data_IF_507742172423
#
_entry.id   IF_507742172423
#
_cell.length_a   1.000
_cell.length_b   1.000
_cell.length_c   1.000
_cell.angle_alpha   90.00
_cell.angle_beta   90.00
_cell.angle_gamma   90.00
#
_symmetry.space_group_name_H-M   'P 1'
#
loop_
_entity.id
_entity.type
_entity.pdbx_description
1 polymer ?
#
# COMPACT_ATOMS: atom_id res chain seq x y z
N UNK A 1 -23.88 -38.96 9.08
CA UNK A 1 -23.70 -39.60 10.46
C UNK A 1 -23.34 -40.73 10.66
N UNK A 2 -22.09 -40.93 10.68
CA UNK A 2 -21.62 -42.61 11.59
C UNK A 2 -21.84 -42.86 12.59
N UNK A 3 -22.10 -44.11 12.79
CA UNK A 3 -22.98 -44.63 13.95
C UNK A 3 -21.41 -45.15 14.32
N UNK A 4 -21.50 -44.78 15.35
CA UNK A 4 -20.15 -45.49 16.47
C UNK A 4 -21.10 -46.65 17.45
N UNK A 5 -20.59 -47.54 17.04
CA UNK A 5 -20.85 -49.26 17.34
C UNK A 5 -20.40 -49.09 18.81
N UNK A 6 -20.80 -48.79 19.83
CA UNK A 6 -19.98 -49.50 20.99
C UNK A 6 -20.23 -51.06 21.27
N UNK A 7 -19.31 -51.59 21.34
CA UNK A 7 -18.96 -52.47 21.90
C UNK A 7 -18.58 -53.03 23.21
N UNK A 8 -19.38 -52.75 24.45
CA UNK A 8 -19.23 -52.80 25.76
C UNK A 8 -18.85 -54.40 25.97
N UNK A 9 -17.54 -54.67 26.36
CA UNK A 9 -16.97 -55.29 27.29
C UNK A 9 -17.05 -55.07 28.66
N UNK A 10 -17.89 -55.92 29.88
CA UNK A 10 -18.01 -55.39 30.92
C UNK A 10 -16.67 -56.40 31.61
N UNK A 11 -15.28 -55.59 31.69
CA UNK A 11 -14.44 -55.95 32.75
C UNK A 11 -14.90 -54.80 33.51
N UNK A 12 -15.27 -56.09 35.01
CA UNK A 12 -15.24 -55.08 36.25
C UNK A 12 -13.78 -53.90 36.35
N UNK A 13 -14.02 -52.91 36.93
CA UNK A 13 -13.44 -51.82 36.69
C UNK A 13 -14.18 -49.79 36.37
N UNK A 14 -14.41 -49.31 37.57
CA UNK A 14 -15.19 -48.07 37.44
C UNK A 14 -13.82 -47.43 36.24
N UNK A 15 -14.89 -47.44 35.02
CA UNK A 15 -13.83 -46.06 34.48
C UNK A 15 -14.83 -45.15 34.45
N UNK A 16 -14.16 -44.11 35.18
CA UNK A 16 -14.86 -42.47 35.39
C UNK A 16 -13.80 -42.17 33.83
N UNK A 17 -15.04 -41.56 32.88
CA UNK A 17 -14.07 -41.08 31.64
C UNK A 17 -14.27 -39.61 32.38
N UNK A 18 -13.23 -38.87 33.10
CA UNK A 18 -13.12 -37.72 33.46
C UNK A 18 -13.02 -36.52 32.67
N UNK A 19 -14.27 -36.33 31.68
CA UNK A 19 -13.96 -35.07 30.55
C UNK A 19 -13.30 -33.79 31.23
N UNK A 20 -12.52 -33.78 31.71
CA UNK A 20 -11.53 -32.45 32.57
C UNK A 20 -11.48 -31.77 31.30
N UNK A 21 -12.81 -30.49 31.44
CA UNK A 21 -12.73 -29.37 30.51
C UNK A 21 -11.60 -28.71 30.36
N UNK A 22 -10.96 -29.44 29.72
CA UNK A 22 -9.33 -28.35 28.96
C UNK A 22 -9.86 -26.65 28.90
N UNK A 23 -8.82 -26.28 29.86
CA UNK A 23 -8.91 -25.16 30.39
C UNK A 23 -8.70 -24.71 28.86
N UNK A 24 -9.33 -23.43 28.13
CA UNK A 24 -9.05 -22.94 27.31
C UNK A 24 -8.11 -21.63 27.23
N UNK A 25 -7.13 -21.55 26.56
CA UNK A 25 -5.87 -20.65 26.38
C UNK A 25 -6.67 -19.81 25.03
N UNK A 26 -5.78 -18.26 25.56
CA UNK A 26 -6.29 -17.29 24.45
C UNK A 26 -5.37 -18.08 23.12
N UNK A 27 -6.14 -17.53 21.70
CA UNK A 27 -5.32 -17.18 20.39
C UNK A 27 -3.91 -16.32 20.40
N UNK A 28 -3.02 -16.75 19.74
CA UNK A 28 -2.09 -16.12 19.65
C UNK A 28 -1.83 -15.24 18.36
N UNK A 29 -1.81 -13.87 18.01
CA UNK A 29 -1.49 -13.17 17.09
C UNK A 29 0.13 -13.19 16.34
N UNK A 30 0.23 -13.21 15.33
CA UNK A 30 1.56 -13.03 14.84
C UNK A 30 2.03 -11.81 14.82
N UNK A 31 3.15 -11.33 15.34
CA UNK A 31 3.79 -9.98 15.04
C UNK A 31 3.40 -9.18 13.82
N UNK A 32 2.15 -8.40 13.75
CA UNK A 32 2.06 -7.72 12.48
C UNK A 32 3.33 -6.88 12.42
N UNK A 33 3.44 -5.74 13.90
CA UNK A 33 4.19 -4.76 13.75
C UNK A 33 4.06 -3.48 12.34
N UNK A 34 4.85 -1.85 12.86
CA UNK A 34 4.59 -1.50 11.75
C UNK A 34 4.75 -1.16 10.82
N UNK A 35 4.13 -0.73 9.62
CA UNK A 35 3.94 -1.01 8.27
C UNK A 35 3.64 0.32 7.56
N UNK A 36 4.65 0.59 6.64
CA UNK A 36 4.34 2.10 5.44
C UNK A 36 4.33 1.39 4.32
N UNK A 37 3.72 3.11 3.26
CA UNK A 37 3.14 2.59 2.36
C UNK A 37 3.03 4.12 1.23
N UNK A 38 3.21 4.18 0.49
CA UNK A 38 3.65 5.57 -0.24
C UNK A 38 1.98 5.85 -0.64
N UNK A 39 1.56 7.16 -0.56
CA UNK A 39 -0.11 7.49 -1.49
C UNK A 39 0.09 6.94 -2.95
N UNK A 40 -1.28 6.48 -3.17
CA UNK A 40 -1.63 5.82 -4.30
C UNK A 40 -1.12 3.96 -4.22
N UNK A 41 -0.12 3.56 -3.43
CA UNK A 41 0.15 2.33 -3.25
C UNK A 41 -0.63 1.42 -2.71
N UNK A 42 -0.56 0.67 -2.96
CA UNK A 42 -1.01 -0.98 -2.30
C UNK A 42 -0.65 -1.77 -1.43
N UNK A 43 -0.80 -1.40 -0.01
CA UNK A 43 -0.49 -2.08 1.43
C UNK A 43 -0.88 -3.66 1.14
N UNK A 44 -0.78 -4.70 1.30
CA UNK A 44 -1.12 -6.06 1.87
C UNK A 44 -0.66 -6.18 2.58
N UNK A 45 -1.64 -6.75 3.78
CA UNK A 45 -0.91 -7.66 5.14
C UNK A 45 -1.51 -8.77 5.06
N UNK A 46 -0.72 -9.76 5.29
CA UNK A 46 -1.19 -11.11 6.06
C UNK A 46 -0.64 -11.11 7.15
N UNK A 47 -2.65 -11.67 8.11
CA UNK A 47 -2.46 -11.68 9.21
C UNK A 47 -2.87 -13.11 9.69
N UNK A 48 -1.76 -13.91 10.74
CA UNK A 48 -2.52 -15.12 11.25
C UNK A 48 -2.45 -15.19 12.55
N UNK A 49 -2.98 -16.43 13.24
CA UNK A 49 -3.21 -16.47 14.34
C UNK A 49 -3.28 -18.15 14.70
N UNK A 50 -2.33 -18.32 16.01
CA UNK A 50 -2.95 -19.91 16.56
C UNK A 50 -3.34 -19.97 17.30
N UNK A 51 -3.97 -21.31 17.58
CA UNK A 51 -4.25 -21.83 19.17
C UNK A 51 -3.92 -22.87 20.19
N UNK A 52 -3.50 -23.04 20.93
CA UNK A 52 -2.77 -24.38 21.22
C UNK A 52 -3.94 -25.42 21.52
N UNK A 53 -4.92 -24.84 21.44
CA UNK A 53 -6.25 -26.04 21.61
C UNK A 53 -6.82 -26.91 20.52
N UNK A 54 -6.69 -27.86 20.67
CA UNK A 54 -6.97 -28.60 19.43
C UNK A 54 -8.44 -28.50 19.44
N UNK A 55 -8.89 -28.19 18.10
CA UNK A 55 -9.92 -27.94 17.64
C UNK A 55 -10.92 -26.91 17.33
N UNK A 56 -10.21 -25.67 18.39
CA UNK A 56 -10.56 -24.53 18.30
C UNK A 56 -10.74 -23.36 16.74
N UNK A 57 -11.24 -22.35 16.46
CA UNK A 57 -11.68 -22.29 15.11
C UNK A 57 -11.18 -20.54 15.59
N UNK A 58 -10.27 -20.51 15.36
CA UNK A 58 -10.20 -18.76 15.12
C UNK A 58 -10.53 -17.79 14.16
N UNK A 59 -11.94 -16.67 14.55
CA UNK A 59 -12.05 -15.84 13.65
C UNK A 59 -11.19 -14.58 13.99
N UNK A 60 -10.77 -14.22 12.62
CA UNK A 60 -10.41 -12.72 12.31
C UNK A 60 -11.37 -11.48 12.55
N UNK A 61 -10.63 -10.26 13.06
CA UNK A 61 -11.66 -9.16 12.55
C UNK A 61 -10.47 -8.43 12.83
N UNK A 62 -10.57 -6.81 12.06
CA UNK A 62 -9.90 -5.53 11.81
C UNK A 62 -10.96 -4.45 12.61
N UNK A 63 -10.34 -3.50 13.40
CA UNK A 63 -11.03 -2.21 13.54
C UNK A 63 -10.31 -0.96 13.80
N UNK A 64 -11.03 0.24 13.21
CA UNK A 64 -10.00 1.74 13.53
C UNK A 64 -9.96 1.74 12.00
N UNK A 65 -9.77 1.15 10.89
CA UNK A 65 -8.71 0.74 9.71
C UNK A 65 -9.29 2.48 9.05
N UNK A 66 -8.48 3.00 8.11
CA UNK A 66 -9.29 4.11 7.45
C UNK A 66 -9.89 3.43 6.18
N UNK A 67 -10.52 4.94 5.98
CA UNK A 67 -10.86 4.55 4.56
C UNK A 67 -10.48 4.24 3.10
N UNK A 68 -10.34 3.12 2.47
CA UNK A 68 -10.14 3.04 1.19
C UNK A 68 -9.25 1.43 1.78
N UNK A 69 -9.39 0.92 3.55
CA UNK A 69 -8.89 -0.37 3.48
C UNK A 69 -10.07 -1.39 3.62
N UNK A 70 -9.74 -2.50 3.47
CA UNK A 70 -10.57 -3.88 3.56
C UNK A 70 -9.99 -4.48 4.72
N UNK A 71 -10.83 -5.27 5.32
CA UNK A 71 -10.11 -6.61 5.69
C UNK A 71 -10.84 -7.99 5.55
N UNK A 72 -10.34 -8.99 5.26
CA UNK A 72 -11.08 -10.70 5.31
C UNK A 72 -10.69 -11.68 5.49
N UNK A 73 -11.29 -12.24 6.59
CA UNK A 73 -11.16 -13.74 7.45
C UNK A 73 -11.39 -14.63 6.36
N UNK A 74 -10.21 -15.45 6.10
CA UNK A 74 -10.30 -16.75 5.56
C UNK A 74 -10.49 -17.75 6.50
N UNK A 75 -10.94 -17.46 7.24
CA UNK A 75 -11.40 -18.47 8.77
C UNK A 75 -10.17 -19.20 9.24
N UNK A 76 -9.95 -20.10 10.34
CA UNK A 76 -9.09 -20.52 10.68
C UNK A 76 -7.59 -19.76 11.04
N UNK A 77 -8.06 -18.86 11.42
CA UNK A 77 -6.55 -17.77 11.86
C UNK A 77 -5.83 -17.13 10.86
N UNK A 78 -6.47 -17.25 9.32
CA UNK A 78 -5.92 -16.59 8.44
C UNK A 78 -6.50 -15.07 7.85
N UNK A 79 -6.03 -14.07 7.70
CA UNK A 79 -6.76 -12.87 7.14
C UNK A 79 -5.78 -12.30 6.21
N UNK A 80 -6.60 -11.58 5.41
CA UNK A 80 -6.06 -10.31 5.13
C UNK A 80 -6.38 -9.45 4.88
N UNK A 81 -5.70 -8.01 5.65
CA UNK A 81 -5.68 -6.86 5.33
C UNK A 81 -5.67 -5.81 3.32
N UNK A 82 -6.38 -5.35 3.29
CA UNK A 82 -5.87 -4.57 1.86
C UNK A 82 -5.85 -3.13 2.10
N UNK A 83 -4.78 -2.20 2.34
CA UNK A 83 -4.94 -0.52 2.22
C UNK A 83 -4.54 0.58 1.20
N UNK A 84 -5.63 0.94 0.49
CA UNK A 84 -4.78 1.72 -0.69
C UNK A 84 -5.29 3.20 -0.46
N UNK A 85 -4.23 3.86 0.16
CA UNK A 85 -4.49 5.29 0.63
C UNK A 85 -4.75 6.11 -0.65
N UNK A 86 -5.31 7.07 -0.47
CA UNK A 86 -5.03 8.39 -1.77
C UNK A 86 -4.48 9.14 -1.36
N UNK A 87 -4.15 10.10 -1.87
CA UNK A 87 -3.25 11.58 -1.79
C UNK A 87 -3.88 12.07 -1.11
N UNK A 88 -4.69 11.92 -0.03
CA UNK A 88 -5.38 12.87 1.24
C UNK A 88 -4.80 11.99 2.79
N UNK A 89 -4.79 10.85 1.89
CA UNK A 89 -4.24 10.21 3.23
C UNK A 89 -2.97 9.93 3.71
N UNK A 90 -1.96 10.88 3.40
CA UNK A 90 -0.58 10.98 3.92
C UNK A 90 -0.89 11.25 5.73
N UNK A 91 0.45 10.40 6.16
CA UNK A 91 0.39 10.41 7.92
C UNK A 91 0.10 9.26 8.66
N UNK A 92 0.20 9.02 10.12
CA UNK A 92 -0.05 7.97 10.47
C UNK A 92 -1.64 7.36 10.43
N UNK A 93 -1.59 6.18 10.68
CA UNK A 93 -3.52 5.16 10.34
C UNK A 93 -3.01 4.32 11.77
N UNK A 94 -3.93 3.82 12.45
CA UNK A 94 -3.85 2.79 13.52
C UNK A 94 -5.06 1.85 13.40
N UNK A 95 -4.50 0.51 12.70
CA UNK A 95 -5.73 -0.36 12.52
C UNK A 95 -5.50 -1.30 13.98
N UNK A 96 -6.21 -2.09 14.25
CA UNK A 96 -6.64 -2.44 15.30
C UNK A 96 -6.92 -4.13 15.06
N UNK A 97 -5.98 -5.47 14.63
CA UNK A 97 -6.12 -6.66 14.45
C UNK A 97 -6.64 -7.34 15.82
N UNK A 98 -7.58 -7.80 15.85
CA UNK A 98 -8.08 -9.00 16.86
C UNK A 98 -8.15 -10.33 16.17
N UNK A 99 -8.27 -11.49 17.29
CA UNK A 99 -7.94 -12.58 16.87
C UNK A 99 -8.80 -13.26 17.90
N UNK A 100 -9.87 -14.12 17.58
CA UNK A 100 -10.48 -15.05 19.08
C UNK A 100 -10.62 -16.17 18.47
N UNK A 101 -11.28 -17.13 19.23
CA UNK A 101 -11.12 -18.11 19.40
C UNK A 101 -12.37 -18.95 19.98
N UNK A 102 -12.70 -19.78 19.92
CA UNK A 102 -14.42 -20.46 20.05
C UNK A 102 -14.31 -20.48 21.30
N UNK A 103 -13.98 -20.58 22.14
CA UNK A 103 -13.60 -19.97 23.84
C UNK A 103 -14.04 -18.95 23.94
N UNK A 104 -13.85 -18.26 23.30
CA UNK A 104 -14.47 -16.73 23.28
C UNK A 104 -13.07 -15.40 24.09
N UNK A 105 -11.86 -16.47 24.37
CA UNK A 105 -10.91 -15.60 24.78
C UNK A 105 -10.47 -15.01 23.07
N UNK A 106 -9.31 -13.97 23.67
CA UNK A 106 -9.20 -13.04 22.30
C UNK A 106 -7.67 -12.66 22.90
N UNK A 107 -7.00 -12.18 21.13
CA UNK A 107 -5.78 -11.70 21.21
C UNK A 107 -5.88 -10.44 20.69
N UNK A 108 -5.37 -9.16 20.80
CA UNK A 108 -4.73 -8.01 19.71
C UNK A 108 -3.73 -7.13 19.78
N UNK A 109 -3.86 -6.48 18.82
CA UNK A 109 -2.64 -5.49 18.23
C UNK A 109 -2.94 -4.60 17.67
N UNK A 110 -2.49 -3.79 18.08
CA UNK A 110 -2.72 -2.09 17.73
C UNK A 110 -1.48 -1.62 16.74
N UNK A 111 -1.61 -1.78 14.54
CA UNK A 111 -0.84 -1.17 13.99
C UNK A 111 -0.47 -0.08 13.80
N UNK A 112 0.41 0.58 14.05
CA UNK A 112 0.68 1.57 12.76
C UNK A 112 1.18 1.19 11.50
N UNK A 113 0.26 2.04 10.62
CA UNK A 113 0.52 2.39 9.26
C UNK A 113 0.85 3.80 9.28
N UNK A 114 2.01 4.09 8.34
CA UNK A 114 2.63 5.54 8.16
C UNK A 114 2.28 5.28 6.64
N UNK A 115 1.79 6.33 5.93
CA UNK A 115 1.28 6.59 4.50
C UNK A 115 2.28 8.00 3.85
N UNK A 116 3.45 7.67 3.47
CA UNK A 116 4.28 8.65 3.07
C UNK A 116 3.44 9.16 1.63
N UNK A 117 3.68 10.82 2.04
CA UNK A 117 3.07 11.69 0.76
C UNK A 117 3.94 11.83 -0.47
N UNK A 118 3.34 11.32 -1.32
CA UNK A 118 4.14 11.77 -2.79
C UNK A 118 3.47 12.61 -3.60
N UNK A 119 4.27 13.85 -3.92
CA UNK A 119 4.35 15.04 -4.64
C UNK A 119 3.43 15.23 -5.79
N UNK A 120 2.50 15.22 -6.26
CA UNK A 120 2.43 15.42 -7.86
C UNK A 120 2.52 16.77 -8.52
N UNK A 121 3.34 16.57 -9.48
CA UNK A 121 3.33 17.89 -10.33
C UNK A 121 2.38 18.75 -11.19
N UNK A 122 2.45 20.03 -10.60
CA UNK A 122 1.18 21.11 -11.41
C UNK A 122 1.08 20.70 -12.84
N UNK A 123 -0.30 20.75 -13.06
CA UNK A 123 -0.73 20.56 -14.79
C UNK A 123 -1.10 21.71 -15.15
N UNK A 124 -0.86 21.92 -16.24
CA UNK A 124 -0.87 23.56 -17.43
C UNK A 124 -2.26 23.15 -18.00
N UNK A 125 -3.04 24.01 -17.47
CA UNK A 125 -4.56 23.97 -18.79
C UNK A 125 -4.52 23.89 -19.91
N UNK A 126 -4.73 22.97 -21.21
CA UNK A 126 -4.36 23.16 -22.05
C UNK A 126 -4.98 24.81 -22.92
N UNK A 127 -3.95 25.10 -23.62
CA UNK A 127 -3.78 26.80 -24.49
C UNK A 127 -4.32 26.12 -26.11
N UNK A 128 -5.29 26.33 -26.40
CA UNK A 128 -5.73 26.15 -27.60
C UNK A 128 -4.85 27.19 -28.62
N UNK A 129 -4.85 26.54 -30.25
CA UNK A 129 -3.84 27.67 -31.26
C UNK A 129 -5.04 28.92 -31.24
N UNK A 130 -4.21 30.18 -31.32
CA UNK A 130 -4.63 31.14 -31.18
C UNK A 130 -4.33 32.06 -32.16
N UNK A 131 -5.31 32.73 -32.74
CA UNK A 131 -4.92 33.24 -34.16
C UNK A 131 -5.44 35.12 -33.84
N UNK A 132 -4.87 35.84 -34.12
CA UNK A 132 -5.52 37.46 -34.19
C UNK A 132 -4.42 38.18 -35.22
N UNK A 133 -5.05 39.18 -35.49
CA UNK A 133 -4.50 40.06 -36.85
C UNK A 133 -3.60 40.96 -37.07
N UNK A 134 -2.54 40.90 -37.92
CA UNK A 134 -1.28 41.48 -37.69
C UNK A 134 -1.76 42.58 -36.99
N UNK A 135 -0.70 43.24 -36.33
CA UNK A 135 -0.87 44.49 -35.55
C UNK A 135 -2.14 44.67 -34.44
N UNK A 136 -2.57 43.71 -34.09
CA UNK A 136 -3.76 43.80 -33.27
C UNK A 136 -2.68 42.60 -31.84
N UNK A 137 -3.29 43.42 -30.44
CA UNK A 137 -3.11 42.38 -29.69
C UNK A 137 -3.45 40.85 -29.41
N UNK A 138 -2.79 40.11 -28.71
CA UNK A 138 -3.24 38.94 -28.30
C UNK A 138 -3.33 38.98 -27.06
N UNK A 139 -4.36 38.51 -26.37
CA UNK A 139 -4.12 38.17 -24.56
C UNK A 139 -4.34 36.97 -24.55
N UNK A 140 -3.25 35.88 -24.34
CA UNK A 140 -3.44 34.47 -24.03
C UNK A 140 -3.74 34.23 -22.02
N UNK A 141 -4.90 33.80 -21.62
CA UNK A 141 -4.79 33.54 -20.52
C UNK A 141 -4.18 32.14 -19.75
N UNK A 142 -3.36 31.91 -19.19
CA UNK A 142 -2.61 30.64 -18.93
C UNK A 142 -3.03 30.54 -17.31
N UNK A 143 -3.32 29.04 -17.09
CA UNK A 143 -3.39 28.78 -15.43
C UNK A 143 -2.96 27.20 -15.58
N UNK A 144 -2.44 26.98 -14.67
CA UNK A 144 -2.16 25.65 -14.07
C UNK A 144 -3.08 25.58 -12.76
N UNK A 145 -3.04 24.05 -12.52
CA UNK A 145 -3.70 23.80 -10.94
C UNK A 145 -2.71 22.49 -10.89
N UNK A 146 -2.28 22.63 -9.44
CA UNK A 146 -1.37 21.07 -8.41
C UNK A 146 -2.07 20.61 -7.71
N UNK A 147 -2.01 19.33 -7.86
CA UNK A 147 -3.18 18.67 -7.48
C UNK A 147 -2.71 18.35 -5.95
N UNK A 148 -2.06 18.83 -5.23
CA UNK A 148 -1.30 18.86 -3.55
C UNK A 148 -1.33 20.00 -2.96
N UNK A 149 -2.04 20.97 -4.35
CA UNK A 149 -2.23 22.56 -4.11
C UNK A 149 -1.13 23.47 -3.19
N UNK A 150 0.51 23.09 -3.82
CA UNK A 150 1.04 23.72 -3.84
C UNK A 150 1.31 24.90 -4.65
N UNK A 151 2.21 26.20 -4.10
CA UNK A 151 2.53 27.58 -4.46
C UNK A 151 3.30 26.86 -6.33
N UNK A 152 2.06 27.67 -7.79
CA UNK A 152 2.97 27.19 -8.97
C UNK A 152 3.64 28.62 -9.61
N UNK A 153 4.77 28.35 -10.22
CA UNK A 153 5.19 29.53 -10.71
C UNK A 153 4.91 28.98 -11.90
N UNK A 154 4.53 30.55 -12.71
CA UNK A 154 4.65 30.37 -14.49
C UNK A 154 5.22 30.93 -14.96
N UNK A 155 6.41 30.42 -15.99
CA UNK A 155 7.40 30.83 -16.93
C UNK A 155 6.64 31.15 -18.27
N UNK A 156 7.24 32.26 -19.29
CA UNK A 156 6.99 31.91 -20.17
C UNK A 156 8.04 32.66 -20.65
N UNK A 157 8.78 31.56 -22.48
CA UNK A 157 9.98 32.48 -22.84
C UNK A 157 9.49 31.92 -24.39
N UNK A 158 9.75 33.09 -24.85
CA UNK A 158 10.02 33.24 -26.32
C UNK A 158 10.49 32.79 -27.06
N UNK A 159 10.35 31.49 -28.03
CA UNK A 159 11.15 30.60 -28.75
C UNK A 159 11.26 31.83 -30.23
N UNK A 160 12.20 32.27 -30.70
CA UNK A 160 12.48 33.17 -32.10
C UNK A 160 12.27 32.00 -32.78
N UNK A 161 10.68 32.26 -34.01
CA UNK A 161 10.84 31.34 -34.91
C UNK A 161 12.40 31.35 -35.56
N UNK A 162 12.74 30.01 -35.87
CA UNK A 162 14.41 29.45 -37.00
C UNK A 162 13.62 30.35 -38.33
N UNK A 163 14.33 31.21 -38.73
CA UNK A 163 14.44 31.62 -40.13
C UNK A 163 14.31 30.09 -41.20
N UNK A 164 13.84 30.39 -41.81
CA UNK A 164 13.26 29.23 -42.73
C UNK A 164 14.61 29.10 -43.68
N UNK A 165 15.10 29.61 -43.71
CA UNK A 165 16.80 30.09 -44.57
C UNK A 165 17.69 28.95 -43.51
N UNK A 166 17.40 28.70 -42.42
CA UNK A 166 18.55 28.02 -41.73
C UNK A 166 17.69 26.56 -41.02
N UNK A 167 16.93 26.41 -41.77
CA UNK A 167 16.34 24.71 -41.54
C UNK A 167 17.32 23.62 -42.35
N UNK A 168 19.20 23.71 -42.11
CA UNK A 168 20.06 22.59 -42.52
C UNK A 168 20.93 22.70 -41.00
N UNK A 169 21.09 21.75 -40.66
CA UNK A 169 21.49 20.65 -39.50
C UNK A 169 21.33 21.41 -38.34
N UNK A 170 20.38 20.84 -37.36
CA UNK A 170 20.43 21.48 -35.94
C UNK A 170 20.23 19.58 -35.50
N UNK A 171 20.32 18.83 -36.17
CA UNK A 171 19.90 17.56 -35.39
C UNK A 171 21.14 17.32 -34.32
N UNK A 172 20.80 16.66 -33.20
CA UNK A 172 21.35 15.88 -32.34
C UNK A 172 21.43 16.55 -30.67
N UNK A 173 20.75 18.21 -30.36
CA UNK A 173 21.05 18.42 -29.10
C UNK A 173 20.37 17.60 -28.29
N UNK A 174 20.53 16.85 -27.74
CA UNK A 174 19.56 15.75 -26.84
C UNK A 174 18.78 16.35 -25.58
N UNK A 175 17.55 16.23 -25.76
CA UNK A 175 16.86 16.71 -24.67
C UNK A 175 17.05 14.87 -23.69
N UNK A 176 17.24 15.05 -22.40
CA UNK A 176 17.51 14.12 -21.26
C UNK A 176 18.41 13.20 -21.16
N UNK A 177 19.55 13.50 -19.70
CA UNK A 177 19.60 12.92 -18.73
C UNK A 177 20.92 11.73 -18.89
N UNK A 178 21.62 11.66 -18.25
CA UNK A 178 22.27 10.24 -17.45
C UNK A 178 23.04 10.62 -16.01
N UNK A 179 22.76 10.24 -14.96
CA UNK A 179 23.09 10.43 -13.61
C UNK A 179 24.80 10.09 -13.51
N UNK A 180 25.23 10.89 -12.58
CA UNK A 180 26.84 11.04 -12.05
C UNK A 180 26.92 9.36 -11.45
N UNK A 181 27.84 8.63 -11.77
CA UNK A 181 28.79 8.35 -10.72
C UNK A 181 30.21 8.08 -11.10
N UNK A 182 31.01 7.78 -10.18
CA UNK A 182 32.13 7.57 -11.55
C UNK A 182 33.20 6.57 -11.18
N UNK A 183 33.38 6.74 -12.14
CA UNK A 183 34.60 5.56 -13.14
C UNK A 183 35.73 4.38 -12.17
N UNK A 184 35.32 3.35 -12.26
CA UNK A 184 36.60 2.56 -12.68
C UNK A 184 37.68 3.08 -13.52
N UNK A 185 38.59 2.74 -12.53
CA UNK A 185 40.17 2.98 -13.44
C UNK A 185 40.73 1.40 -13.96
N UNK A 186 40.85 1.05 -15.40
CA UNK A 186 41.22 -0.13 -15.53
C UNK A 186 42.84 0.49 -16.28
N UNK A 187 43.90 0.87 -15.77
CA UNK A 187 44.97 0.96 -16.21
C UNK A 187 45.53 0.00 -17.27
N UNK A 188 45.81 0.16 -18.60
CA UNK A 188 46.46 -0.22 -19.54
C UNK A 188 47.81 0.03 -19.47
N UNK A 189 48.90 -0.67 -19.05
CA UNK A 189 50.50 -0.26 -19.98
C UNK A 189 51.05 -1.80 -20.54
N UNK A 190 51.20 -0.92 -21.61
CA UNK A 190 51.77 -2.23 -22.75
C UNK A 190 52.92 -2.48 -22.78
N UNK A 191 53.98 -3.68 -23.26
CA UNK A 191 55.02 -3.43 -23.94
C UNK A 191 54.86 -5.02 -24.82
#
# INVERSE_FOLDING_TARGET
MRRLTIVAVVLSGLFTFDFASAQNNPPALDAIGARFVDEGARLDIRVTATDPDAGDIITLWAELYPTNATFADSTGGIGGFTFLPDYTQAGGHQVRFIAIDTGGLADTELVDITVNNIDRAPVLSSIPPQSVNEGATLQVRVTATDPDGNIITLLARIFRPMPHSQIRQVESEAWYSTPISPRAAVTRLRS
#
